data_IF_863252928933
#
_entry.id   IF_863252928933
#
_cell.length_a   1.000
_cell.length_b   1.000
_cell.length_c   1.000
_cell.angle_alpha   90.00
_cell.angle_beta   90.00
_cell.angle_gamma   90.00
#
_symmetry.space_group_name_H-M   'P 1'
#
loop_
_entity.id
_entity.type
_entity.pdbx_description
1 polymer ?
#
# COMPACT_ATOMS: atom_id res chain seq x y z
N UNK A 1 18.48 28.81 10.33
CA UNK A 1 17.75 27.31 10.24
C UNK A 1 17.79 27.10 11.82
N UNK A 2 18.76 27.37 12.57
CA UNK A 2 18.43 27.52 14.52
C UNK A 2 17.22 27.73 14.79
N UNK A 3 16.57 29.19 14.51
CA UNK A 3 15.53 29.91 14.79
C UNK A 3 14.02 29.15 14.09
N UNK A 4 14.34 28.51 12.61
CA UNK A 4 12.98 27.67 12.47
C UNK A 4 13.06 26.43 13.14
N UNK A 5 14.24 25.64 13.76
CA UNK A 5 14.29 24.43 14.30
C UNK A 5 13.69 24.65 16.30
N UNK A 6 14.55 26.49 16.20
CA UNK A 6 13.69 26.37 17.80
C UNK A 6 12.52 27.34 17.48
N UNK A 7 11.84 27.11 16.70
CA UNK A 7 10.49 27.55 16.63
C UNK A 7 9.83 26.23 15.94
N UNK A 8 10.62 24.98 16.20
CA UNK A 8 9.46 23.80 16.14
C UNK A 8 9.32 23.32 17.22
N UNK A 9 7.94 22.39 17.29
CA UNK A 9 8.10 21.41 18.53
C UNK A 9 8.66 20.10 18.52
N UNK A 10 9.20 19.43 19.51
CA UNK A 10 9.73 18.01 19.33
C UNK A 10 9.28 17.68 19.07
N UNK A 11 9.88 16.23 18.00
CA UNK A 11 8.52 15.13 17.34
C UNK A 11 8.33 13.93 17.68
N UNK A 12 6.90 14.17 18.18
CA UNK A 12 6.88 12.43 18.56
C UNK A 12 6.32 11.53 17.55
N UNK A 13 6.50 9.88 17.54
CA UNK A 13 6.32 9.04 16.90
C UNK A 13 4.88 8.30 17.51
N UNK A 14 4.42 7.10 16.66
CA UNK A 14 3.76 6.64 17.20
C UNK A 14 4.34 5.62 17.66
N UNK A 15 3.99 4.80 18.54
CA UNK A 15 3.85 3.74 19.51
C UNK A 15 2.82 3.19 20.21
N UNK A 16 2.24 1.87 19.54
CA UNK A 16 0.90 1.16 20.76
C UNK A 16 -0.55 2.14 20.32
N UNK A 17 -1.07 2.58 19.82
CA UNK A 17 -1.57 3.60 19.86
C UNK A 17 -1.34 5.10 20.47
N UNK A 18 -0.31 5.62 21.32
CA UNK A 18 -0.03 6.53 22.02
C UNK A 18 1.30 7.14 21.41
N UNK A 19 1.32 8.56 21.01
CA UNK A 19 1.97 9.71 20.41
C UNK A 19 3.53 9.63 21.92
N UNK A 20 4.32 8.84 21.46
CA UNK A 20 5.39 8.96 22.04
C UNK A 20 6.64 9.76 21.74
N UNK A 21 7.12 10.34 23.01
CA UNK A 21 8.32 11.57 23.27
C UNK A 21 9.43 10.37 23.45
N UNK A 22 10.24 9.85 23.08
CA UNK A 22 11.47 9.23 22.96
C UNK A 22 12.86 9.23 22.30
N UNK A 23 13.57 10.71 22.73
CA UNK A 23 15.23 11.06 21.55
C UNK A 23 15.71 9.79 21.69
N UNK A 24 15.93 8.75 21.92
CA UNK A 24 16.95 7.49 21.36
C UNK A 24 16.34 6.51 20.54
N UNK A 25 15.08 7.21 19.94
CA UNK A 25 14.32 6.37 18.89
C UNK A 25 13.57 7.30 17.75
N UNK A 26 13.62 8.67 18.42
CA UNK A 26 13.56 10.12 17.59
C UNK A 26 14.00 11.20 17.96
N UNK A 27 14.44 11.84 17.49
CA UNK A 27 15.42 13.26 17.74
C UNK A 27 15.15 13.95 16.55
N UNK A 28 14.48 14.55 16.40
CA UNK A 28 13.93 15.63 15.73
C UNK A 28 12.85 16.58 16.20
N UNK A 29 12.90 17.75 15.22
CA UNK A 29 11.47 19.16 15.50
C UNK A 29 10.74 18.87 14.28
N UNK A 30 9.25 19.11 14.64
CA UNK A 30 8.27 19.34 13.48
C UNK A 30 7.49 20.59 13.58
N UNK A 31 6.90 21.01 12.58
CA UNK A 31 6.19 22.07 12.72
C UNK A 31 5.06 21.30 11.95
N UNK A 32 3.70 21.58 12.36
CA UNK A 32 2.37 20.86 11.83
C UNK A 32 1.97 22.06 10.69
N UNK A 33 1.30 21.66 9.73
CA UNK A 33 0.66 22.47 8.36
C UNK A 33 0.19 23.67 8.54
N UNK A 34 -0.68 23.57 9.69
CA UNK A 34 -1.49 24.67 10.16
C UNK A 34 -0.27 26.19 10.99
N UNK A 35 0.55 25.57 11.37
CA UNK A 35 1.44 26.98 11.73
C UNK A 35 2.46 27.18 10.56
N UNK A 36 2.99 27.40 9.46
CA UNK A 36 3.23 27.39 8.26
C UNK A 36 2.04 27.55 7.11
N UNK A 37 2.90 27.74 6.40
CA UNK A 37 2.38 28.15 4.83
C UNK A 37 3.99 27.76 4.15
N UNK A 38 3.32 27.55 2.29
CA UNK A 38 4.56 27.22 1.63
C UNK A 38 4.07 27.75 0.50
N UNK A 39 4.91 28.34 -0.19
CA UNK A 39 4.33 29.02 -1.75
C UNK A 39 5.28 28.68 -2.89
N UNK A 40 5.53 27.06 -3.14
CA UNK A 40 5.98 26.42 -4.41
C UNK A 40 5.77 27.04 -5.63
N UNK A 41 4.90 27.95 -6.07
CA UNK A 41 4.74 27.59 -7.56
C UNK A 41 4.16 26.71 -8.51
N UNK A 42 4.03 27.03 -9.46
CA UNK A 42 3.21 26.26 -10.41
C UNK A 42 3.93 25.35 -11.02
N UNK A 43 5.36 25.16 -10.72
CA UNK A 43 6.16 23.98 -11.21
C UNK A 43 5.89 22.91 -9.99
N UNK A 44 5.20 23.06 -8.96
CA UNK A 44 5.01 22.24 -8.31
C UNK A 44 3.85 20.93 -8.14
N UNK A 45 3.16 21.48 -8.96
CA UNK A 45 1.86 20.24 -10.16
C UNK A 45 2.82 19.11 -10.75
N UNK A 46 3.59 19.49 -12.04
CA UNK A 46 4.55 18.97 -12.30
C UNK A 46 5.32 18.03 -11.64
N UNK A 47 6.36 18.66 -10.54
CA UNK A 47 6.95 17.54 -9.50
C UNK A 47 6.66 16.55 -9.26
N UNK A 48 4.92 16.92 -8.72
CA UNK A 48 4.28 16.27 -8.20
C UNK A 48 3.58 15.10 -9.44
N UNK A 49 3.48 15.23 -10.34
CA UNK A 49 3.05 14.31 -11.79
C UNK A 49 4.19 13.74 -11.91
N UNK A 50 5.35 14.00 -11.78
CA UNK A 50 6.59 13.03 -12.55
C UNK A 50 7.25 12.66 -11.07
N UNK A 51 6.91 12.84 -9.74
CA UNK A 51 7.22 11.93 -8.35
C UNK A 51 6.08 10.78 -8.20
N UNK A 52 4.79 10.93 -8.30
CA UNK A 52 3.81 9.98 -8.65
C UNK A 52 3.70 9.12 -9.86
N UNK A 53 4.31 9.70 -10.91
CA UNK A 53 4.05 8.25 -12.58
C UNK A 53 5.41 7.72 -12.08
N UNK A 54 6.79 8.37 -11.61
CA UNK A 54 7.65 7.83 -10.57
C UNK A 54 7.79 6.04 -9.57
N UNK A 55 6.37 6.55 -8.87
CA UNK A 55 6.22 5.87 -8.08
C UNK A 55 5.39 4.47 -7.98
N UNK A 56 4.04 5.29 -9.13
CA UNK A 56 3.34 4.56 -9.56
C UNK A 56 3.63 3.42 -10.93
N UNK A 57 4.64 4.42 -11.47
CA UNK A 57 5.31 3.51 -12.42
C UNK A 57 4.00 3.38 -13.59
N UNK A 58 3.98 2.42 -15.00
CA UNK A 58 3.07 2.64 -16.14
C UNK A 58 1.59 1.97 -15.91
N UNK A 59 1.73 0.98 -14.90
CA UNK A 59 0.55 0.24 -14.27
C UNK A 59 -0.77 0.85 -13.93
N UNK A 60 -0.44 2.77 -13.07
CA UNK A 60 -1.78 3.33 -12.49
C UNK A 60 -1.79 4.56 -13.38
N UNK A 61 -1.27 4.36 -14.30
CA UNK A 61 -0.95 6.04 -15.32
C UNK A 61 -2.20 6.79 -15.45
N UNK A 62 -3.63 6.12 -15.43
CA UNK A 62 -4.75 6.72 -15.39
C UNK A 62 -5.30 6.95 -13.79
N UNK A 63 -4.71 7.02 -13.36
CA UNK A 63 -4.98 6.93 -11.79
C UNK A 63 -4.97 8.48 -11.37
N UNK A 64 -5.58 8.73 -10.95
CA UNK A 64 -5.84 10.66 -10.15
C UNK A 64 -5.45 10.46 -9.04
N UNK A 65 -4.85 11.44 -8.30
CA UNK A 65 -3.78 11.50 -7.04
C UNK A 65 -4.27 12.95 -6.63
N UNK A 66 -4.07 13.23 -5.52
CA UNK A 66 -3.63 14.54 -4.48
C UNK A 66 -2.58 14.38 -3.60
N UNK A 67 -1.93 15.92 -3.82
CA UNK A 67 -0.69 15.65 -2.03
C UNK A 67 -1.39 16.34 -1.13
N UNK A 68 -1.05 16.27 -0.05
CA UNK A 68 -1.76 16.91 1.10
C UNK A 68 -0.32 17.39 1.66
N UNK A 69 -0.37 18.20 2.04
CA UNK A 69 0.30 18.82 2.82
C UNK A 69 0.63 18.37 4.77
N UNK A 70 1.28 17.67 5.00
CA UNK A 70 1.63 17.36 6.22
C UNK A 70 2.33 17.79 7.39
N UNK A 71 3.63 18.00 7.05
CA UNK A 71 4.53 18.46 8.34
C UNK A 71 5.94 18.92 7.82
N UNK A 72 6.60 20.05 8.48
CA UNK A 72 7.79 20.65 8.13
C UNK A 72 8.44 19.71 9.61
N UNK A 73 9.97 18.96 8.87
CA UNK A 73 10.60 18.67 9.76
C UNK A 73 11.52 18.81 9.66
N UNK A 74 12.34 19.36 10.71
CA UNK A 74 13.91 19.95 10.82
C UNK A 74 14.94 18.89 11.67
N UNK A 75 16.01 18.74 11.37
CA UNK A 75 16.77 17.50 12.32
C UNK A 75 18.34 18.62 12.21
N UNK A 76 18.42 18.76 13.24
CA UNK A 76 19.80 19.46 13.33
C UNK A 76 20.88 18.42 13.89
N UNK A 77 22.19 18.61 14.14
CA UNK A 77 23.16 18.02 14.73
C UNK A 77 22.53 16.78 15.82
N UNK A 78 23.53 15.65 15.44
CA UNK A 78 22.92 14.61 15.62
C UNK A 78 21.42 13.42 15.99
N UNK A 79 20.64 14.87 14.92
CA UNK A 79 19.12 14.32 14.74
C UNK A 79 18.73 13.31 13.94
N UNK A 80 17.93 12.48 14.47
CA UNK A 80 17.49 10.98 13.82
C UNK A 80 16.22 10.87 13.63
N UNK A 81 15.69 9.82 13.22
CA UNK A 81 14.65 8.90 12.94
C UNK A 81 14.56 7.52 12.69
N UNK A 82 14.46 6.33 13.78
CA UNK A 82 15.17 4.79 13.61
C UNK A 82 13.34 4.44 12.71
N UNK A 83 14.06 3.41 12.30
CA UNK A 83 13.07 2.72 10.63
C UNK A 83 11.68 2.66 11.86
N UNK A 84 10.81 3.08 10.93
CA UNK A 84 9.25 3.34 11.05
C UNK A 84 8.65 2.92 9.94
N UNK A 85 7.16 2.97 9.70
CA UNK A 85 6.46 3.03 8.73
C UNK A 85 5.67 4.22 8.66
N UNK A 86 4.58 4.63 7.66
CA UNK A 86 3.95 6.16 7.83
C UNK A 86 2.81 5.65 8.57
N UNK A 87 1.75 6.01 9.32
CA UNK A 87 0.89 6.00 10.10
C UNK A 87 -0.44 6.53 8.85
N UNK A 88 -0.94 5.42 8.68
CA UNK A 88 -2.40 5.31 7.36
C UNK A 88 -3.16 6.22 7.57
N UNK A 89 -3.66 7.40 7.67
CA UNK A 89 -4.48 8.34 7.42
C UNK A 89 -6.14 7.96 6.87
N UNK A 90 -6.46 7.28 5.38
CA UNK A 90 -7.03 6.90 5.09
C UNK A 90 -7.31 5.75 3.88
N UNK A 91 -7.95 5.08 3.75
CA UNK A 91 -8.32 3.83 2.47
C UNK A 91 -7.45 4.37 1.24
N UNK A 92 -7.79 5.62 0.81
CA UNK A 92 -7.12 6.10 -0.07
C UNK A 92 -5.68 6.54 -0.29
N UNK A 93 -5.10 6.43 1.16
CA UNK A 93 -3.60 7.11 1.08
C UNK A 93 -2.35 5.78 0.85
N UNK A 94 -1.58 6.12 -0.30
CA UNK A 94 -0.62 5.42 -1.04
C UNK A 94 0.45 5.54 -0.77
N UNK A 95 0.86 6.59 -0.38
CA UNK A 95 2.53 7.26 0.22
C UNK A 95 2.63 7.77 0.86
N UNK A 96 4.00 8.28 0.28
CA UNK A 96 4.37 10.31 0.60
C UNK A 96 5.75 10.72 -0.31
N UNK A 97 5.42 11.93 -0.05
CA UNK A 97 6.47 12.59 -0.91
C UNK A 97 7.22 13.53 0.07
N UNK A 98 8.42 13.15 -0.28
CA UNK A 98 9.68 14.16 0.85
C UNK A 98 10.24 15.17 0.25
N UNK A 99 9.98 16.55 0.48
CA UNK A 99 10.93 17.27 -1.16
C UNK A 99 11.97 17.80 0.29
N UNK A 100 13.47 18.02 0.16
CA UNK A 100 14.33 18.25 0.84
C UNK A 100 14.64 20.13 0.43
N UNK A 101 14.53 20.58 1.50
CA UNK A 101 14.69 22.40 1.04
C UNK A 101 15.91 22.10 0.98
N UNK A 102 16.68 23.18 0.18
CA UNK A 102 18.20 23.33 -0.13
C UNK A 102 18.85 23.83 0.81
N UNK A 103 18.76 23.50 2.11
CA UNK A 103 19.43 24.08 3.09
C UNK A 103 21.00 23.35 3.34
N UNK A 104 21.75 24.27 4.04
CA UNK A 104 23.32 23.06 4.34
C UNK A 104 23.29 22.61 5.18
N UNK A 105 23.44 21.48 5.00
CA UNK A 105 24.04 20.06 6.03
C UNK A 105 24.68 19.11 5.77
N UNK A 106 25.34 18.37 5.84
CA UNK A 106 26.17 16.53 5.63
C UNK A 106 24.96 15.70 6.82
N UNK A 107 25.28 14.74 6.10
CA UNK A 107 24.61 13.13 6.78
C UNK A 107 22.64 13.21 6.50
N UNK A 108 21.81 12.66 7.35
CA UNK A 108 20.32 12.61 7.17
C UNK A 108 19.81 12.33 6.15
N UNK A 109 20.62 10.55 5.83
CA UNK A 109 20.05 9.99 4.58
C UNK A 109 18.86 9.46 4.97
N UNK A 110 17.73 9.80 3.93
CA UNK A 110 16.55 9.10 4.03
C UNK A 110 17.29 7.51 3.36
N UNK A 111 16.52 6.87 4.17
CA UNK A 111 17.00 5.35 3.61
C UNK A 111 15.66 4.60 3.71
N UNK A 112 15.21 3.89 2.38
CA UNK A 112 13.84 3.31 2.05
C UNK A 112 13.88 1.64 2.11
N UNK A 113 13.84 0.85 2.62
CA UNK A 113 13.41 -0.43 2.53
C UNK A 113 11.93 -1.16 2.35
N UNK A 114 12.33 -1.84 0.98
CA UNK A 114 11.26 -2.25 0.34
C UNK A 114 11.66 -3.57 0.30
N UNK A 115 10.81 -4.90 0.79
CA UNK A 115 11.37 -6.06 0.92
C UNK A 115 13.23 -6.11 1.13
N UNK A 116 13.87 -6.83 -0.20
CA UNK A 116 15.14 -6.82 -0.23
C UNK A 116 15.81 -6.00 -0.61
N UNK A 117 15.24 -4.97 -1.13
CA UNK A 117 16.18 -3.80 -1.65
C UNK A 117 15.99 -2.73 -0.99
N UNK A 118 17.39 -1.72 -0.78
CA UNK A 118 17.84 -0.81 0.45
C UNK A 118 17.76 0.51 -0.62
N UNK A 119 17.54 1.69 -0.78
CA UNK A 119 17.50 2.92 -1.67
C UNK A 119 18.23 3.97 -0.61
N UNK A 120 18.68 4.83 -1.10
CA UNK A 120 19.10 6.11 0.19
C UNK A 120 19.07 7.54 -1.15
N UNK A 121 18.34 8.12 0.07
CA UNK A 121 18.05 9.54 -0.50
C UNK A 121 19.13 10.67 0.42
N UNK A 122 20.33 11.13 -0.54
CA UNK A 122 20.85 12.12 0.25
C UNK A 122 20.77 13.17 -0.19
N UNK A 123 20.11 13.83 0.44
CA UNK A 123 19.66 15.27 0.17
C UNK A 123 20.81 16.61 0.43
N UNK A 124 21.86 15.85 1.18
CA UNK A 124 22.94 16.93 1.52
C UNK A 124 24.03 17.26 0.30
N UNK A 125 23.82 16.50 -0.65
CA UNK A 125 24.66 16.59 -2.32
C UNK A 125 24.75 17.36 -3.18
N UNK A 126 23.65 18.35 -2.80
CA UNK A 126 22.86 19.24 -3.88
C UNK A 126 23.80 20.37 -3.75
N UNK A 127 24.57 20.63 -3.54
CA UNK A 127 25.83 21.47 -4.00
C UNK A 127 26.93 21.97 -4.92
N UNK A 128 26.09 21.08 -5.76
CA UNK A 128 26.99 21.08 -7.25
C UNK A 128 27.53 22.40 -7.82
N UNK A 129 28.26 22.75 -7.04
CA UNK A 129 28.62 24.23 -7.60
C UNK A 129 29.46 24.45 -9.13
N UNK A 130 28.67 23.64 -9.58
CA UNK A 130 29.05 23.36 -11.46
C UNK A 130 28.11 24.54 -11.95
N UNK A 131 26.98 24.35 -11.47
CA UNK A 131 25.50 25.05 -11.71
C UNK A 131 25.65 26.44 -11.33
N UNK A 132 26.61 27.74 -12.60
CA UNK A 132 26.59 28.96 -12.62
C UNK A 132 25.16 29.64 -12.65
N UNK A 133 23.98 29.12 -11.88
CA UNK A 133 22.38 29.57 -11.57
C UNK A 133 22.29 30.09 -10.65
N UNK A 134 20.97 31.17 -10.52
CA UNK A 134 20.17 31.62 -9.53
C UNK A 134 19.41 30.43 -9.23
N UNK A 135 19.37 29.40 -10.03
CA UNK A 135 18.11 28.31 -9.56
C UNK A 135 18.67 27.50 -8.06
N UNK A 136 17.94 27.41 -6.96
CA UNK A 136 17.58 26.14 -6.00
C UNK A 136 17.25 25.06 -6.46
N UNK A 137 18.05 23.67 -7.02
CA UNK A 137 17.52 22.85 -6.83
C UNK A 137 16.57 22.29 -5.71
N UNK A 138 15.57 21.54 -5.82
CA UNK A 138 14.83 20.76 -5.19
C UNK A 138 14.80 19.92 -4.51
N UNK A 139 15.73 18.87 -4.04
CA UNK A 139 15.43 17.09 -4.40
C UNK A 139 14.58 16.53 -3.50
N UNK A 140 13.77 15.74 -4.40
CA UNK A 140 12.90 14.53 -3.45
C UNK A 140 12.77 13.62 -3.25
N UNK A 141 12.13 12.61 -3.00
CA UNK A 141 11.87 11.12 -2.70
C UNK A 141 10.18 10.91 -2.10
N UNK A 142 9.68 10.24 -3.10
CA UNK A 142 8.50 9.18 -3.34
C UNK A 142 8.38 7.92 -2.89
N UNK A 143 7.60 7.69 -2.01
CA UNK A 143 7.33 6.00 -1.53
C UNK A 143 6.36 5.69 -1.23
N UNK A 144 5.49 4.50 -1.06
CA UNK A 144 5.22 3.52 -0.12
C UNK A 144 4.22 3.80 0.76
N UNK A 145 3.73 3.92 1.53
CA UNK A 145 3.44 4.24 2.72
C UNK A 145 3.74 3.21 4.06
N UNK A 146 3.94 1.40 3.33
CA UNK A 146 3.98 0.76 4.28
C UNK A 146 5.54 0.14 3.89
N UNK A 147 6.51 1.12 3.11
CA UNK A 147 7.77 0.85 3.13
C UNK A 147 8.59 1.34 4.58
N UNK A 148 9.58 0.20 5.24
CA UNK A 148 9.92 0.68 5.88
C UNK A 148 11.55 1.88 6.14
N UNK A 149 11.04 3.01 6.50
CA UNK A 149 12.37 3.95 6.18
C UNK A 149 12.65 4.57 7.62
N UNK A 150 13.97 4.95 8.20
CA UNK A 150 14.47 5.87 8.62
C UNK A 150 15.27 6.73 7.99
N UNK A 151 15.61 7.86 9.10
CA UNK A 151 16.66 9.33 8.46
C UNK A 151 18.02 9.22 9.38
N UNK A 152 19.24 8.67 9.18
CA UNK A 152 20.40 8.25 9.29
C UNK A 152 20.85 9.77 10.54
N UNK A 153 21.52 10.00 10.93
CA UNK A 153 21.60 11.05 11.70
C UNK A 153 22.89 12.22 11.25
N UNK A 154 21.78 13.43 11.69
CA UNK A 154 22.74 14.89 11.09
C UNK A 154 24.32 14.90 11.53
N UNK A 155 24.91 14.87 10.87
CA UNK A 155 26.60 15.27 11.35
C UNK A 155 26.34 16.72 11.92
N UNK A 156 26.22 17.37 10.89
CA UNK A 156 26.42 19.10 10.83
C UNK A 156 25.23 19.70 10.03
N UNK A 157 25.21 21.11 10.68
CA UNK A 157 24.31 21.94 9.91
C UNK A 157 23.05 21.45 10.06
N UNK A 158 21.86 22.07 9.00
CA UNK A 158 20.39 21.44 9.48
C UNK A 158 19.80 21.19 8.04
N UNK A 159 19.14 19.90 8.02
CA UNK A 159 18.09 19.06 7.50
C UNK A 159 17.11 19.73 7.41
N UNK A 160 16.00 20.30 6.42
CA UNK A 160 14.54 20.84 6.17
C UNK A 160 13.78 20.13 5.10
N UNK A 161 12.75 19.47 5.84
CA UNK A 161 11.74 18.68 4.87
C UNK A 161 10.14 19.06 4.54
N UNK A 162 10.09 19.23 3.20
CA UNK A 162 8.33 19.18 3.78
C UNK A 162 7.92 17.94 3.27
N UNK A 163 6.76 17.11 4.36
CA UNK A 163 6.16 16.03 3.80
C UNK A 163 4.84 16.25 3.00
N UNK A 164 4.31 15.16 2.50
CA UNK A 164 2.83 15.34 2.04
C UNK A 164 2.77 13.67 1.74
N UNK A 165 0.93 13.90 2.49
CA UNK A 165 0.45 12.21 1.99
C UNK A 165 0.08 12.35 0.48
N UNK A 166 0.34 11.51 0.03
CA UNK A 166 -0.45 10.96 -1.09
C UNK A 166 -1.55 9.99 -1.00
N UNK A 167 -2.44 10.54 -1.93
CA UNK A 167 -4.53 9.97 -1.83
C UNK A 167 -4.55 9.81 -3.18
N UNK A 168 -5.12 8.29 -3.56
CA UNK A 168 -5.92 8.40 -4.85
C UNK A 168 -6.92 9.51 -4.64
N UNK A 169 -7.67 9.57 -5.62
CA UNK A 169 -8.93 10.94 -5.72
C UNK A 169 -9.20 11.15 -6.96
N UNK A 170 -10.64 11.14 -7.09
CA UNK A 170 -11.83 10.78 -8.29
C UNK A 170 -11.52 12.15 -8.48
N UNK A 171 -11.39 13.54 -7.78
CA UNK A 171 -10.83 14.56 -8.10
C UNK A 171 -10.03 15.21 -9.42
N UNK A 172 -10.31 15.67 -10.41
CA UNK A 172 -10.11 15.89 -11.65
C UNK A 172 -8.62 16.94 -11.55
N UNK A 173 -7.83 15.73 -11.49
CA UNK A 173 -6.36 16.41 -11.79
C UNK A 173 -5.91 16.32 -13.27
N UNK A 174 -5.19 16.75 -13.98
CA UNK A 174 -4.63 16.61 -15.27
C UNK A 174 -3.33 15.97 -15.18
N UNK A 175 -3.22 14.82 -15.06
CA UNK A 175 -2.03 14.33 -15.05
C UNK A 175 -1.30 14.97 -16.94
N UNK A 176 -0.17 15.25 -16.63
CA UNK A 176 0.74 15.30 -17.96
C UNK A 176 0.60 13.74 -18.19
N UNK A 177 0.42 13.83 -19.27
CA UNK A 177 0.82 12.66 -19.83
C UNK A 177 2.20 12.24 -19.79
N UNK A 178 2.25 11.04 -19.21
CA UNK A 178 3.74 10.04 -18.97
C UNK A 178 3.24 9.21 -20.45
N UNK A 179 3.68 9.53 -21.33
CA UNK A 179 4.06 9.23 -22.75
C UNK A 179 5.11 7.29 -22.41
N UNK A 180 4.28 6.58 -21.50
CA UNK A 180 5.05 5.01 -20.93
C UNK A 180 3.96 4.64 -21.64
N UNK A 181 4.25 4.11 -22.96
CA UNK A 181 3.38 3.25 -23.77
C UNK A 181 2.84 1.84 -22.60
N UNK A 182 1.63 1.44 -22.47
CA UNK A 182 1.71 0.36 -21.65
C UNK A 182 2.43 -0.91 -22.31
N UNK A 183 3.42 -1.46 -21.43
CA UNK A 183 3.98 -2.67 -22.33
C UNK A 183 2.60 -3.67 -22.04
N UNK A 184 2.73 -4.72 -23.23
CA UNK A 184 1.08 -5.63 -23.30
C UNK A 184 1.65 -6.11 -22.35
N UNK A 185 1.25 -6.73 -21.24
CA UNK A 185 2.18 -7.17 -20.26
C UNK A 185 2.30 -8.65 -20.65
N UNK A 186 3.35 -9.16 -20.71
CA UNK A 186 3.84 -11.08 -20.93
C UNK A 186 2.30 -11.56 -19.88
N UNK A 187 2.22 -11.64 -19.09
CA UNK A 187 0.40 -11.61 -17.81
C UNK A 187 -0.36 -12.03 -18.93
N UNK A 188 -0.49 -11.21 -19.34
CA UNK A 188 -1.91 -10.78 -20.50
C UNK A 188 -1.79 -11.89 -21.80
N UNK A 189 -1.04 -12.00 -21.98
CA UNK A 189 -0.42 -13.06 -23.07
C UNK A 189 -0.93 -14.29 -22.76
N UNK A 190 0.19 -14.53 -21.60
CA UNK A 190 0.22 -16.08 -21.33
C UNK A 190 -1.15 -16.26 -19.91
N UNK A 191 -2.01 -15.95 -19.92
CA UNK A 191 -3.15 -15.72 -19.34
C UNK A 191 -4.49 -15.67 -20.31
N UNK A 192 -4.24 -14.91 -21.73
CA UNK A 192 -4.84 -15.65 -22.86
C UNK A 192 -4.66 -16.89 -22.89
N UNK A 193 -3.42 -16.92 -23.45
CA UNK A 193 -2.80 -18.67 -23.91
C UNK A 193 -3.58 -19.44 -23.22
N UNK A 194 -3.57 -19.25 -22.09
CA UNK A 194 -4.01 -20.53 -20.90
C UNK A 194 -5.46 -20.53 -21.59
N UNK A 195 -6.80 -19.68 -21.65
CA UNK A 195 -7.82 -19.67 -21.30
C UNK A 195 -8.41 -20.02 -22.70
N UNK A 196 -7.35 -20.21 -23.94
CA UNK A 196 -7.49 -20.55 -24.97
C UNK A 196 -7.45 -22.36 -25.15
N UNK A 197 -6.06 -22.60 -23.96
CA UNK A 197 -5.97 -24.03 -23.66
C UNK A 197 -7.18 -24.53 -23.24
N UNK A 198 -7.84 -25.87 -24.05
CA UNK A 198 -8.91 -26.51 -23.71
C UNK A 198 -8.82 -27.53 -22.59
N UNK A 199 -7.32 -27.27 -22.13
CA UNK A 199 -6.95 -28.61 -20.81
C UNK A 199 -6.81 -27.38 -19.46
N UNK A 200 -7.11 -26.17 -20.10
CA UNK A 200 -6.66 -24.94 -18.64
C UNK A 200 -7.99 -25.09 -17.72
N UNK A 201 -8.17 -25.88 -16.80
CA UNK A 201 -9.52 -25.56 -16.22
C UNK A 201 -10.94 -26.01 -16.37
N UNK A 202 -11.26 -26.66 -17.28
CA UNK A 202 -12.13 -27.16 -18.29
C UNK A 202 -13.30 -26.95 -17.78
N UNK A 203 -13.57 -27.13 -16.41
CA UNK A 203 -15.10 -27.17 -16.28
C UNK A 203 -14.74 -25.48 -15.52
N UNK A 204 -14.21 -24.65 -15.42
CA UNK A 204 -14.06 -23.48 -14.81
C UNK A 204 -13.18 -23.43 -13.10
N UNK A 205 -12.96 -22.18 -12.77
CA UNK A 205 -12.65 -22.35 -11.38
C UNK A 205 -11.73 -20.85 -10.72
N UNK A 206 -11.28 -21.39 -9.95
CA UNK A 206 -10.72 -19.53 -9.59
C UNK A 206 -8.89 -19.58 -9.44
N UNK A 207 -8.45 -18.49 -9.95
CA UNK A 207 -6.99 -18.41 -9.60
C UNK A 207 -6.93 -17.70 -8.43
N UNK A 208 -5.74 -17.57 -7.87
CA UNK A 208 -5.57 -16.83 -6.10
C UNK A 208 -4.12 -16.06 -6.73
N UNK A 209 -4.47 -14.68 -5.74
CA UNK A 209 -3.24 -14.07 -6.34
C UNK A 209 -2.95 -13.12 -5.00
N UNK A 210 -1.79 -13.54 -3.63
CA UNK A 210 -1.81 -12.70 -3.01
C UNK A 210 -1.43 -11.29 -3.69
N UNK A 211 -1.61 -10.35 -3.18
CA UNK A 211 -1.44 -9.17 -3.45
C UNK A 211 -0.05 -8.57 -3.12
N UNK A 212 1.02 -7.70 -3.54
CA UNK A 212 2.38 -8.02 -3.36
C UNK A 212 2.53 -6.46 -1.98
N UNK A 213 1.53 -5.63 -2.64
CA UNK A 213 1.53 -4.62 -1.51
C UNK A 213 0.46 -4.53 -0.35
N UNK A 214 1.11 -3.58 0.89
CA UNK A 214 0.02 -3.95 1.54
C UNK A 214 -0.99 -2.51 1.96
N UNK A 215 -1.91 -2.26 1.73
CA UNK A 215 -3.36 -1.36 2.03
C UNK A 215 -3.66 -0.99 3.37
N UNK A 216 -3.85 0.83 3.36
CA UNK A 216 -4.52 1.36 4.53
C UNK A 216 -5.89 0.71 4.91
N UNK A 217 -6.14 0.00 6.16
CA UNK A 217 -7.50 -0.39 5.68
C UNK A 217 -8.01 -0.08 7.74
N UNK A 218 -9.30 0.14 7.42
CA UNK A 218 -9.97 -0.13 9.17
C UNK A 218 -10.90 -0.88 8.99
N UNK A 219 -11.46 -1.36 10.33
CA UNK A 219 -12.79 -1.56 10.87
C UNK A 219 -13.68 -1.81 9.93
N UNK A 220 -13.78 -0.26 9.52
CA UNK A 220 -15.04 0.15 8.52
C UNK A 220 -14.79 0.37 7.10
N UNK A 221 -13.89 -0.34 6.82
CA UNK A 221 -13.13 -0.34 5.25
C UNK A 221 -13.98 -1.26 4.28
N UNK A 222 -14.65 -0.94 3.05
CA UNK A 222 -15.24 -2.11 1.84
C UNK A 222 -13.95 -2.51 1.22
N UNK A 223 -13.71 -3.69 1.45
CA UNK A 223 -12.40 -4.44 1.11
C UNK A 223 -12.97 -4.65 -1.08
N UNK A 224 -13.87 -4.00 -1.47
CA UNK A 224 -14.04 -4.08 -3.08
C UNK A 224 -13.55 -3.01 -3.42
N UNK A 225 -13.75 -1.61 -2.69
CA UNK A 225 -13.34 -0.60 -3.12
C UNK A 225 -12.04 -0.29 -3.08
N UNK A 226 -10.78 -1.04 -2.80
CA UNK A 226 -10.16 -1.08 -3.31
C UNK A 226 -9.04 -1.18 -4.49
N UNK A 227 -9.75 -1.94 -5.34
CA UNK A 227 -9.84 -2.19 -6.81
C UNK A 227 -9.54 -0.54 -7.45
N UNK A 228 -10.02 0.61 -7.13
CA UNK A 228 -9.60 1.50 -7.16
C UNK A 228 -8.35 2.32 -6.90
N UNK A 229 -7.62 1.32 -5.87
CA UNK A 229 -6.29 2.04 -4.64
C UNK A 229 -5.16 1.06 -5.51
N UNK A 230 -5.42 -0.07 -5.75
CA UNK A 230 -4.18 -0.87 -6.64
C UNK A 230 -3.37 -0.20 -6.80
N UNK A 231 -1.93 -0.60 -6.08
CA UNK A 231 -0.65 0.02 -6.60
C UNK A 231 -0.20 -1.22 -7.60
N UNK A 232 0.61 -0.80 -8.32
CA UNK A 232 1.51 -1.47 -9.62
C UNK A 232 1.02 -2.84 -9.99
N UNK A 233 1.60 -3.49 -9.90
CA UNK A 233 1.13 -4.95 -10.37
C UNK A 233 -0.12 -5.26 -9.69
N UNK A 234 -0.39 -5.29 -8.51
CA UNK A 234 -1.60 -5.41 -8.10
C UNK A 234 -2.80 -4.87 -8.92
N UNK A 235 -2.25 -3.61 -9.49
CA UNK A 235 -3.75 -3.21 -10.76
C UNK A 235 -3.39 -4.09 -11.83
N UNK A 236 -2.38 -4.59 -12.12
CA UNK A 236 -2.45 -4.74 -13.91
C UNK A 236 -2.79 -5.99 -13.69
N UNK A 237 -3.13 -7.10 -12.48
CA UNK A 237 -3.40 -8.24 -12.65
C UNK A 237 -5.45 -8.28 -12.99
N UNK A 238 -5.91 -7.44 -12.08
CA UNK A 238 -6.85 -6.68 -12.33
C UNK A 238 -7.83 -5.78 -13.93
N UNK A 239 -6.45 -5.19 -14.43
CA UNK A 239 -6.80 -4.90 -15.15
C UNK A 239 -6.94 -6.06 -16.66
N UNK A 240 -5.98 -6.55 -16.15
CA UNK A 240 -5.85 -8.05 -17.55
C UNK A 240 -7.37 -8.91 -17.20
N UNK A 241 -7.42 -8.96 -16.18
CA UNK A 241 -8.85 -9.64 -15.51
C UNK A 241 -9.93 -9.63 -16.55
N UNK A 242 -10.33 -7.98 -16.14
CA UNK A 242 -11.17 -6.97 -16.89
C UNK A 242 -11.37 -6.78 -18.30
N UNK A 243 -9.54 -6.72 -18.95
CA UNK A 243 -9.66 -7.04 -20.49
C UNK A 243 -9.85 -7.94 -21.19
N UNK A 244 -9.97 -9.22 -20.31
CA UNK A 244 -10.57 -10.77 -20.68
C UNK A 244 -11.59 -10.71 -20.44
N UNK A 245 -12.44 -10.44 -19.79
CA UNK A 245 -13.72 -10.15 -19.38
C UNK A 245 -14.41 -11.24 -18.20
N UNK A 246 -13.09 -11.37 -17.17
CA UNK A 246 -13.04 -11.91 -16.33
C UNK A 246 -13.56 -11.33 -15.36
N UNK A 247 -14.23 -11.48 -14.37
CA UNK A 247 -14.74 -11.34 -12.79
C UNK A 247 -13.34 -11.79 -11.74
N UNK A 248 -13.59 -10.39 -11.08
CA UNK A 248 -12.26 -10.54 -10.11
C UNK A 248 -12.86 -10.07 -8.65
N UNK A 249 -12.34 -10.24 -7.41
CA UNK A 249 -12.75 -9.91 -6.20
C UNK A 249 -11.66 -10.23 -5.45
N UNK A 250 -11.42 -8.82 -4.44
CA UNK A 250 -10.50 -9.05 -3.30
C UNK A 250 -10.94 -9.46 -1.90
N UNK A 251 -10.37 -10.53 -1.31
CA UNK A 251 -10.23 -10.64 -0.29
C UNK A 251 -9.27 -10.52 0.52
N UNK A 252 -9.61 -10.19 1.79
CA UNK A 252 -8.96 -10.54 3.29
C UNK A 252 -8.41 -11.82 3.95
N UNK A 253 -7.94 -12.45 4.30
CA UNK A 253 -7.57 -13.79 5.03
C UNK A 253 -6.65 -13.50 6.06
N UNK A 254 -6.89 -14.07 7.52
CA UNK A 254 -6.71 -13.93 8.82
C UNK A 254 -6.37 -15.42 9.10
N UNK A 255 -5.47 -15.53 9.95
CA UNK A 255 -4.90 -16.69 10.20
C UNK A 255 -5.17 -17.02 12.25
N UNK A 256 -6.48 -17.35 12.21
CA UNK A 256 -6.71 -17.54 13.29
C UNK A 256 -6.30 -18.35 14.33
N UNK A 257 -5.28 -19.58 13.89
CA UNK A 257 -4.71 -20.08 14.66
C UNK A 257 -4.54 -20.18 15.60
N UNK A 258 -3.76 -18.66 16.22
CA UNK A 258 -3.54 -18.53 17.33
C UNK A 258 -5.05 -18.13 18.58
N UNK A 259 -5.68 -17.88 18.06
CA UNK A 259 -6.98 -17.59 18.64
C UNK A 259 -8.41 -19.05 19.35
N UNK A 260 -7.86 -20.41 18.53
CA UNK A 260 -8.74 -21.42 18.40
C UNK A 260 -7.75 -22.91 19.55
N UNK A 261 -8.33 -23.65 20.04
CA UNK A 261 -7.60 -24.82 20.33
C UNK A 261 -7.71 -26.34 19.64
N UNK A 262 -8.47 -25.65 18.49
CA UNK A 262 -8.72 -27.26 17.35
C UNK A 262 -8.79 -26.86 16.14
N UNK A 263 -7.86 -27.93 15.26
CA UNK A 263 -7.61 -27.22 14.27
C UNK A 263 -7.43 -26.40 12.97
N UNK A 264 -6.05 -26.00 12.57
CA UNK A 264 -6.06 -25.71 11.18
C UNK A 264 -7.09 -25.27 10.35
N UNK A 265 -8.27 -24.45 10.38
CA UNK A 265 -9.18 -24.12 9.52
C UNK A 265 -8.35 -22.45 8.87
N UNK A 266 -8.45 -22.32 7.85
CA UNK A 266 -8.16 -21.00 7.26
C UNK A 266 -9.03 -20.22 6.69
N UNK A 267 -9.58 -19.15 7.44
CA UNK A 267 -10.73 -18.92 7.34
C UNK A 267 -10.54 -17.60 6.38
N UNK A 268 -11.89 -17.29 5.21
CA UNK A 268 -11.69 -16.53 4.09
C UNK A 268 -12.61 -15.23 4.40
N UNK A 269 -12.71 -14.15 4.12
CA UNK A 269 -13.86 -12.89 4.60
C UNK A 269 -13.60 -12.07 3.33
N UNK A 270 -14.78 -12.10 3.15
CA UNK A 270 -15.76 -11.63 2.09
C UNK A 270 -15.62 -10.05 2.46
N UNK A 271 -15.72 -9.56 3.71
CA UNK A 271 -15.46 -7.75 4.16
C UNK A 271 -14.36 -8.07 5.59
N UNK A 272 -14.21 -7.14 5.99
CA UNK A 272 -12.81 -6.83 6.44
C UNK A 272 -13.85 -6.81 7.75
N UNK A 273 -13.45 -7.78 9.08
CA UNK A 273 -13.80 -8.38 10.04
C UNK A 273 -14.42 -7.38 10.86
N UNK A 274 -15.87 -6.95 11.16
CA UNK A 274 -16.49 -5.70 12.02
C UNK A 274 -15.87 -6.78 13.33
N UNK A 275 -15.16 -5.16 14.29
CA UNK A 275 -15.36 -5.58 15.36
C UNK A 275 -16.93 -5.84 16.27
N UNK A 276 -17.31 -6.99 16.66
CA UNK A 276 -18.27 -7.20 17.39
C UNK A 276 -17.68 -7.42 18.74
N UNK A 277 -18.12 -6.06 19.61
CA UNK A 277 -18.01 -6.00 21.54
C UNK A 277 -19.02 -6.96 21.60
N UNK A 278 -18.36 -8.24 21.39
CA UNK A 278 -18.96 -9.47 22.43
C UNK A 278 -18.04 -10.55 22.19
N UNK A 279 -17.86 -11.77 22.81
CA UNK A 279 -17.51 -13.08 23.13
C UNK A 279 -17.26 -13.73 22.00
N UNK A 280 -17.66 -13.56 20.95
CA UNK A 280 -17.02 -14.65 19.55
C UNK A 280 -16.93 -13.21 18.12
N UNK A 281 -15.47 -12.86 18.18
CA UNK A 281 -15.37 -11.73 16.75
C UNK A 281 -15.95 -12.54 15.57
N UNK A 282 -15.61 -13.70 15.25
CA UNK A 282 -15.13 -13.81 13.98
C UNK A 282 -16.74 -14.78 13.29
N UNK A 283 -17.95 -14.73 13.74
CA UNK A 283 -18.40 -15.95 13.02
C UNK A 283 -19.70 -14.79 12.42
N UNK A 284 -19.71 -13.75 12.04
CA UNK A 284 -20.91 -12.93 11.57
C UNK A 284 -21.04 -13.19 9.83
N UNK A 285 -19.82 -13.13 9.29
CA UNK A 285 -19.73 -13.53 7.90
C UNK A 285 -18.71 -14.08 7.03
N UNK A 286 -18.05 -14.95 7.50
CA UNK A 286 -16.86 -15.70 7.08
C UNK A 286 -17.53 -17.46 6.28
N UNK A 287 -16.34 -17.75 5.83
CA UNK A 287 -16.68 -18.77 5.22
C UNK A 287 -15.45 -19.80 5.51
N UNK A 288 -15.24 -20.84 6.29
CA UNK A 288 -14.28 -21.79 6.66
C UNK A 288 -14.27 -22.57 5.24
N UNK A 289 -12.85 -22.78 4.61
CA UNK A 289 -12.14 -23.32 4.00
C UNK A 289 -10.95 -24.46 3.78
N UNK A 290 -11.26 -25.28 3.73
CA UNK A 290 -9.97 -26.08 4.11
C UNK A 290 -9.16 -26.30 2.48
N UNK A 291 -7.77 -26.39 3.04
CA UNK A 291 -6.94 -26.98 1.57
C UNK A 291 -6.91 -27.86 1.50
N UNK A 292 -7.73 -29.06 0.90
CA UNK A 292 -7.35 -30.07 0.38
C UNK A 292 -6.65 -30.36 -0.89
N UNK A 293 -5.87 -30.68 -1.37
CA UNK A 293 -4.91 -30.83 -2.51
C UNK A 293 -5.80 -32.36 -3.05
N UNK A 294 -6.62 -32.15 -3.86
CA UNK A 294 -7.11 -33.18 -4.30
C UNK A 294 -8.42 -32.84 -5.62
N UNK A 295 -7.75 -33.35 -6.53
CA UNK A 295 -8.58 -33.34 -8.00
C UNK A 295 -10.12 -33.95 -7.73
N UNK A 296 -10.58 -32.89 -8.03
CA UNK A 296 -12.00 -32.91 -8.62
C UNK A 296 -13.10 -31.36 -8.20
N UNK A 297 -13.40 -30.70 -9.53
CA UNK A 297 -13.79 -29.68 -9.93
C UNK A 297 -15.48 -29.40 -9.51
N UNK A 298 -16.02 -28.59 -8.60
CA UNK A 298 -17.55 -28.59 -9.16
C UNK A 298 -17.63 -26.88 -8.67
N UNK A 299 -18.15 -26.76 -9.64
CA UNK A 299 -19.03 -25.17 -9.65
C UNK A 299 -19.96 -25.10 -9.16
N UNK A 300 -20.24 -23.86 -8.02
CA UNK A 300 -22.13 -24.09 -7.41
C UNK A 300 -22.15 -22.05 -8.14
N UNK A 301 -23.03 -22.24 -9.06
CA UNK A 301 -24.13 -21.62 -9.50
C UNK A 301 -24.74 -20.58 -8.85
N UNK A 302 -24.72 -19.41 -8.48
CA UNK A 302 -25.17 -18.69 -8.06
C UNK A 302 -27.05 -18.51 -7.60
N UNK A 303 -27.59 -19.23 -6.85
CA UNK A 303 -28.89 -19.09 -6.26
C UNK A 303 -28.77 -19.50 -4.91
N UNK A 304 -29.32 -18.43 -4.05
CA UNK A 304 -30.15 -18.85 -2.54
C UNK A 304 -29.46 -19.22 -1.65
N UNK A 305 -29.08 -18.21 -1.36
CA UNK A 305 -29.01 -18.18 0.72
C UNK A 305 -30.02 -18.55 1.24
N UNK A 306 -30.10 -19.78 1.18
CA UNK A 306 -30.74 -20.48 2.70
C UNK A 306 -30.22 -21.79 3.05
N UNK A 307 -29.69 -21.75 4.35
CA UNK A 307 -29.17 -23.67 5.12
C UNK A 307 -28.33 -23.78 5.12
N UNK A 308 -27.28 -23.63 5.64
CA UNK A 308 -26.07 -24.73 5.50
C UNK A 308 -26.25 -25.85 6.18
N UNK A 309 -26.42 -26.72 5.42
CA UNK A 309 -26.59 -28.09 5.37
C UNK A 309 -25.11 -28.54 5.12
N UNK A 310 -24.28 -28.93 6.18
CA UNK A 310 -23.31 -29.90 5.25
C UNK A 310 -23.00 -30.76 4.20
N UNK A 311 -21.96 -30.72 3.64
CA UNK A 311 -21.79 -31.33 2.15
C UNK A 311 -21.14 -30.44 0.99
N UNK A 312 -21.12 -29.42 0.93
CA UNK A 312 -20.42 -28.50 -0.42
C UNK A 312 -19.02 -28.28 0.24
N UNK A 313 -18.13 -29.19 -0.79
CA UNK A 313 -16.80 -28.79 -0.27
C UNK A 313 -16.41 -27.79 -0.72
N UNK A 314 -15.75 -26.64 0.41
CA UNK A 314 -14.66 -25.31 -0.37
C UNK A 314 -14.00 -25.21 -1.42
N UNK A 315 -14.55 -24.33 -2.35
CA UNK A 315 -14.12 -24.10 -3.61
C UNK A 315 -12.53 -24.15 -3.48
N UNK A 316 -11.90 -24.92 -4.45
CA UNK A 316 -10.18 -24.89 -4.69
C UNK A 316 -10.12 -23.93 -5.20
N UNK A 317 -8.84 -22.90 -4.84
CA UNK A 317 -8.09 -21.90 -5.46
C UNK A 317 -6.91 -22.38 -5.54
N UNK A 318 -6.59 -21.81 -7.51
CA UNK A 318 -5.69 -22.12 -7.55
C UNK A 318 -4.46 -20.93 -7.53
N UNK A 319 -3.78 -21.18 -6.18
CA UNK A 319 -2.71 -19.77 -6.06
C UNK A 319 -1.75 -19.90 -7.15
N UNK A 320 -1.19 -18.64 -7.45
CA UNK A 320 -0.37 -18.46 -8.87
C UNK A 320 0.67 -17.70 -7.59
N UNK A 321 0.30 -17.12 -6.87
CA UNK A 321 1.14 -15.87 -6.01
C UNK A 321 0.68 -16.22 -4.75
N UNK A 322 1.40 -16.39 -3.62
CA UNK A 322 1.37 -17.17 -2.16
C UNK A 322 0.42 -16.37 -1.74
N UNK A 323 -0.93 -16.63 -1.42
CA UNK A 323 -1.76 -15.87 -0.14
C UNK A 323 -0.97 -15.42 1.04
N UNK A 324 -1.63 -14.54 0.91
CA UNK A 324 -1.79 -13.41 2.07
C UNK A 324 -2.30 -13.66 2.79
N UNK A 325 -2.00 -14.16 3.87
CA UNK A 325 -2.43 -14.96 5.43
C UNK A 325 -2.44 -14.12 6.58
N UNK A 326 -1.43 -13.56 6.89
CA UNK A 326 -0.29 -12.14 7.65
C UNK A 326 -1.40 -11.21 8.39
N UNK A 327 -2.49 -11.28 7.61
CA UNK A 327 -3.42 -9.79 9.05
C UNK A 327 -3.62 -10.48 9.89
N UNK A 328 -2.97 -9.74 11.05
CA UNK A 328 -3.21 -10.04 12.40
C UNK A 328 -4.87 -9.24 12.89
N UNK A 329 -5.51 -10.10 13.54
CA UNK A 329 -6.66 -9.75 14.71
C UNK A 329 -6.12 -9.26 15.48
N UNK A 330 -5.39 -7.78 15.43
CA UNK A 330 -5.24 -7.34 16.88
C UNK A 330 -4.51 -7.94 17.76
N UNK A 331 -3.50 -8.59 18.37
CA UNK A 331 -2.84 -9.04 19.41
C UNK A 331 -1.25 -7.90 19.13
N UNK A 332 -1.73 -6.57 19.82
CA UNK A 332 -0.53 -5.66 20.57
C UNK A 332 0.92 -5.99 19.52
N UNK A 333 1.19 -6.09 18.00
CA UNK A 333 2.24 -5.76 17.48
C UNK A 333 2.63 -4.28 18.05
N UNK A 334 4.21 -4.23 18.19
CA UNK A 334 4.82 -2.92 18.25
C UNK A 334 4.82 -2.39 17.11
N UNK A 335 3.97 -1.36 16.31
CA UNK A 335 4.03 -0.77 15.21
C UNK A 335 4.73 1.00 15.63
N UNK A 336 5.22 1.30 14.91
CA UNK A 336 6.09 1.96 15.20
C UNK A 336 5.86 3.60 14.22
N UNK A 337 5.14 4.61 14.08
CA UNK A 337 4.35 5.17 13.38
C UNK A 337 4.72 6.62 13.49
N UNK A 338 4.55 7.04 12.15
CA UNK A 338 4.76 8.45 11.94
C UNK A 338 4.48 9.13 13.10
N UNK A 339 2.89 9.07 13.97
CA UNK A 339 2.18 9.50 14.88
C UNK A 339 1.17 8.44 15.18
N UNK A 340 0.29 8.52 16.59
CA UNK A 340 -0.25 7.83 17.15
C UNK A 340 -1.84 8.07 15.83
N UNK A 341 -2.41 6.94 15.17
CA UNK A 341 -4.14 7.07 14.77
C UNK A 341 -4.57 5.69 15.26
N UNK A 342 -5.75 5.94 15.39
CA UNK A 342 -6.51 4.37 16.08
C UNK A 342 -7.25 4.02 14.84
N UNK A 343 -7.49 4.44 13.62
CA UNK A 343 -8.56 4.05 12.74
C UNK A 343 -8.11 3.43 11.67
N UNK A 344 -6.81 3.61 11.14
CA UNK A 344 -5.96 2.45 9.79
C UNK A 344 -4.70 1.63 9.77
N UNK A 345 -4.74 0.78 9.51
CA UNK A 345 -3.51 -0.19 9.36
C UNK A 345 -3.33 -0.60 8.54
N UNK A 346 -1.91 -1.08 7.98
CA UNK A 346 -1.39 -2.07 6.72
C UNK A 346 -1.86 -3.02 6.76
N UNK A 347 -2.94 -3.61 5.98
CA UNK A 347 -3.19 -5.10 5.74
C UNK A 347 -2.89 -5.16 4.29
N UNK A 348 -2.81 -6.73 4.45
CA UNK A 348 -2.23 -7.38 2.56
C UNK A 348 -3.44 -8.34 2.41
N UNK A 349 -3.56 -7.83 1.27
CA UNK A 349 -5.17 -8.15 0.32
C UNK A 349 -4.67 -9.47 -0.53
N UNK A 350 -5.74 -10.27 -1.02
CA UNK A 350 -5.94 -11.22 -2.06
C UNK A 350 -6.83 -10.74 -3.06
N UNK A 351 -6.87 -11.43 -4.20
CA UNK A 351 -7.11 -11.14 -5.54
C UNK A 351 -7.97 -12.48 -5.99
N UNK A 352 -9.46 -12.77 -6.00
CA UNK A 352 -9.68 -13.82 -6.64
C UNK A 352 -9.96 -13.70 -8.09
N UNK A 353 -9.64 -14.44 -8.98
CA UNK A 353 -10.01 -14.46 -10.56
C UNK A 353 -10.82 -15.34 -11.20
N UNK A 354 -11.99 -15.47 -11.05
CA UNK A 354 -13.17 -16.22 -11.58
C UNK A 354 -12.91 -16.78 -13.28
N UNK A 355 -12.49 -17.70 -13.58
CA UNK A 355 -12.32 -18.71 -14.95
C UNK A 355 -13.01 -19.13 -15.27
N UNK A 356 -13.94 -19.17 -16.18
CA UNK A 356 -15.51 -19.70 -16.96
C UNK A 356 -15.06 -21.14 -17.42
N UNK A 357 -16.20 -21.57 -16.83
CA UNK A 357 -15.66 -23.16 -18.18
C UNK A 357 -15.66 -22.95 -19.63
N UNK A 358 -15.10 -23.78 -20.23
CA UNK A 358 -14.75 -24.51 -21.46
C UNK A 358 -15.51 -23.83 -22.50
N UNK A 359 -16.85 -23.93 -22.02
CA UNK A 359 -18.13 -24.00 -22.92
C UNK A 359 -18.94 -22.38 -23.34
N UNK A 360 -18.22 -21.48 -21.85
CA UNK A 360 -18.01 -20.38 -21.68
C UNK A 360 -17.41 -19.14 -22.41
N UNK A 361 -16.11 -19.47 -22.68
CA UNK A 361 -14.86 -19.00 -22.88
C UNK A 361 -15.12 -18.38 -24.95
N UNK A 362 -16.18 -18.25 -25.51
CA UNK A 362 -16.13 -17.79 -26.69
C UNK A 362 -15.20 -17.86 -27.78
N UNK A 363 -14.73 -19.65 -27.33
CA UNK A 363 -13.96 -20.18 -28.51
C UNK A 363 -14.56 -20.28 -30.15
N UNK A 364 -14.02 -19.35 -30.75
CA UNK A 364 -14.11 -19.76 -31.79
C UNK A 364 -13.05 -20.25 -32.61
N UNK A 365 -14.05 -21.82 -32.82
CA UNK A 365 -13.47 -23.24 -33.19
C UNK A 365 -13.13 -23.31 -34.60
#
# INVERSE_FOLDING_TARGET
LQRLSDACQPATFGRNREDVLDEGYRLARKMDAQDFSINIGFDFSELLGQAVASLLRAENSDKRFRAELYKLNVYGPGSFFMTHKDTPRADSMFGSLVLALPTEHQGGTLVLRDNNDEYKFESSQSQDSSFNSDVATVLWAAFYGQVDHEVLPVISGYRVTLTFNLYFSDSPFHPLMSNVVPEVSGFRTALQNCLKDPTFLPLGGLLGFGLKHAYPMSAKSDVQKYVSYLKGTDCTIVEVANALGLSSYLRVVYDLSEIGNEDSDVWYYDQCVRETGGDDPIREYGYAMSETESDDTKAISDETLEDTSAGASAPVINWITMMNRDNSVETSYINWGNESVLFHLYGKLNLIVEIPPLTERGLDI
#
